data_IF_478368565272
#
_entry.id   IF_478368565272
#
_cell.length_a   1.000
_cell.length_b   1.000
_cell.length_c   1.000
_cell.angle_alpha   90.00
_cell.angle_beta   90.00
_cell.angle_gamma   90.00
#
_symmetry.space_group_name_H-M   'P 1'
#
loop_
_entity.id
_entity.type
_entity.pdbx_description
1 polymer ?
#
# COMPACT_ATOMS: atom_id res chain seq x y z
N UNK A 1 1.55 -14.10 40.25
CA UNK A 1 -0.09 -13.91 39.71
C UNK A 1 -0.27 -15.58 38.65
N UNK A 2 -1.02 -16.20 39.74
CA UNK A 2 -1.37 -17.33 38.73
C UNK A 2 -2.65 -17.36 38.05
N UNK A 3 -2.38 -16.68 36.88
CA UNK A 3 -3.51 -16.09 36.11
C UNK A 3 -3.57 -17.57 35.01
N UNK A 4 -4.94 -18.07 35.22
CA UNK A 4 -5.29 -19.20 34.21
C UNK A 4 -6.47 -18.42 32.65
N UNK A 5 -5.42 -18.51 31.33
CA UNK A 5 -6.55 -18.19 30.35
C UNK A 5 -7.60 -18.53 30.26
N UNK A 6 -8.64 -17.63 29.83
CA UNK A 6 -10.82 -18.06 29.74
C UNK A 6 -10.01 -18.68 28.45
N UNK A 7 -9.28 -17.89 27.30
CA UNK A 7 -9.39 -18.41 26.03
C UNK A 7 -7.72 -18.30 25.08
N UNK A 8 -8.37 -18.54 24.04
CA UNK A 8 -7.16 -17.91 23.18
C UNK A 8 -7.59 -17.20 22.05
N UNK A 9 -7.30 -16.26 21.54
CA UNK A 9 -7.75 -15.36 20.46
C UNK A 9 -7.32 -15.76 19.04
N UNK A 10 -8.27 -15.97 18.08
CA UNK A 10 -7.52 -16.08 16.82
C UNK A 10 -6.76 -14.99 15.69
N UNK A 11 -5.71 -15.28 14.98
CA UNK A 11 -5.35 -14.51 14.04
C UNK A 11 -6.39 -13.05 13.77
N UNK A 12 -5.87 -11.87 14.22
CA UNK A 12 -7.12 -10.75 13.24
C UNK A 12 -8.68 -10.88 13.90
N UNK A 13 -8.95 -11.97 14.93
CA UNK A 13 -9.72 -11.50 16.34
C UNK A 13 -9.72 -10.43 16.81
N UNK A 14 -11.11 -9.75 17.53
CA UNK A 14 -11.19 -8.68 17.85
C UNK A 14 -11.28 -8.79 19.41
N UNK A 15 -9.86 -8.52 20.36
CA UNK A 15 -10.15 -9.44 21.85
C UNK A 15 -10.84 -8.09 22.73
N UNK A 16 -11.05 -6.93 22.60
CA UNK A 16 -12.44 -5.67 22.73
C UNK A 16 -12.66 -5.44 21.37
N UNK A 17 -13.90 -4.45 21.39
CA UNK A 17 -14.48 -3.46 20.37
C UNK A 17 -13.31 -2.97 19.75
N UNK A 18 -13.12 -3.18 18.51
CA UNK A 18 -11.78 -2.11 17.92
C UNK A 18 -10.45 -2.46 17.68
N UNK A 19 -10.15 -3.65 18.84
CA UNK A 19 -8.91 -3.74 19.41
C UNK A 19 -8.79 -5.41 18.76
N UNK A 20 -7.44 -5.33 17.47
CA UNK A 20 -7.26 -7.05 16.84
C UNK A 20 -6.04 -7.11 17.15
N UNK A 21 -5.86 -8.61 17.63
CA UNK A 21 -5.16 -9.71 17.82
C UNK A 21 -4.24 -9.53 16.08
N UNK A 22 -3.07 -9.63 16.09
CA UNK A 22 -2.29 -9.76 15.00
C UNK A 22 -1.16 -11.13 15.09
N UNK A 23 -1.38 -12.41 14.92
CA UNK A 23 -0.25 -13.36 15.52
C UNK A 23 0.83 -13.06 14.84
N UNK A 24 1.92 -13.30 15.67
CA UNK A 24 3.59 -13.46 15.09
C UNK A 24 4.33 -14.52 15.59
N UNK A 25 3.69 -15.69 14.90
CA UNK A 25 4.43 -16.99 14.92
C UNK A 25 5.49 -17.39 14.98
N UNK A 26 7.00 -16.50 14.37
CA UNK A 26 8.38 -16.66 14.77
C UNK A 26 9.11 -15.78 15.58
N UNK A 27 8.36 -15.37 16.66
CA UNK A 27 8.91 -14.55 17.57
C UNK A 27 9.74 -15.21 18.67
N UNK A 28 10.32 -14.67 19.74
CA UNK A 28 10.76 -15.32 20.75
C UNK A 28 9.98 -16.77 21.69
N UNK A 29 8.74 -16.38 21.75
CA UNK A 29 7.98 -17.33 22.31
C UNK A 29 6.66 -17.62 21.41
N UNK A 30 5.94 -19.19 21.87
CA UNK A 30 4.96 -19.20 21.32
C UNK A 30 3.97 -18.44 21.47
N UNK A 31 2.85 -18.02 20.61
CA UNK A 31 1.63 -17.04 20.77
C UNK A 31 1.64 -15.43 21.26
N UNK A 32 2.76 -15.20 20.59
CA UNK A 32 3.09 -13.73 19.86
C UNK A 32 2.03 -12.84 19.34
N UNK A 33 2.04 -11.83 19.60
CA UNK A 33 0.96 -10.94 19.31
C UNK A 33 1.20 -9.88 18.99
N UNK A 34 0.84 -8.92 17.96
CA UNK A 34 0.51 -7.54 18.00
C UNK A 34 -0.68 -7.18 18.18
N UNK A 35 -1.09 -5.84 18.49
CA UNK A 35 -2.22 -5.38 18.44
C UNK A 35 -2.20 -4.42 18.14
N UNK A 36 -3.65 -4.25 16.79
CA UNK A 36 -3.96 -3.75 15.74
C UNK A 36 -5.57 -2.75 16.38
N UNK A 37 -5.37 -1.87 16.37
CA UNK A 37 -6.35 -0.69 16.79
C UNK A 37 -6.86 -0.16 15.10
N UNK A 38 -7.86 -0.30 13.98
CA UNK A 38 -7.46 0.87 12.65
C UNK A 38 -8.27 2.02 13.31
N UNK A 39 -9.01 2.15 13.68
CA UNK A 39 -9.44 3.30 14.43
C UNK A 39 -8.78 4.71 14.44
N UNK A 40 -7.36 4.40 15.46
CA UNK A 40 -6.37 4.98 15.79
C UNK A 40 -5.14 4.95 15.05
N UNK A 41 -5.02 4.58 13.87
CA UNK A 41 -4.24 3.98 13.46
C UNK A 41 -2.81 3.55 13.91
N UNK A 42 -2.96 2.81 14.30
CA UNK A 42 -1.68 2.21 15.67
C UNK A 42 -1.55 0.50 15.68
N UNK A 43 -0.74 0.36 15.69
CA UNK A 43 -0.20 -1.03 16.12
C UNK A 43 0.59 -0.89 16.99
N UNK A 44 0.60 -1.93 18.55
CA UNK A 44 0.90 -2.55 19.55
C UNK A 44 1.97 -3.41 19.08
N UNK A 45 3.17 -3.28 19.42
CA UNK A 45 4.40 -4.78 19.23
C UNK A 45 4.44 -4.78 20.93
N UNK A 46 5.11 -6.19 21.15
CA UNK A 46 5.66 -6.37 22.50
C UNK A 46 6.77 -6.25 21.99
N UNK A 47 7.59 -7.30 22.30
CA UNK A 47 9.70 -7.36 22.40
C UNK A 47 9.92 -7.74 20.75
N UNK A 48 9.07 -8.08 19.72
CA UNK A 48 9.68 -8.51 18.71
C UNK A 48 10.09 -7.39 17.97
N UNK A 49 9.28 -6.06 18.15
CA UNK A 49 9.73 -4.68 17.60
C UNK A 49 10.19 -3.80 18.07
N UNK A 50 11.44 -3.02 18.52
CA UNK A 50 11.87 -2.25 19.54
C UNK A 50 12.35 -1.26 19.04
N UNK A 51 12.24 -0.06 19.92
CA UNK A 51 12.21 1.43 19.20
C UNK A 51 13.90 2.31 19.14
N UNK A 52 14.90 1.06 19.20
CA UNK A 52 16.19 1.33 19.94
C UNK A 52 17.01 1.09 17.97
N UNK A 53 17.96 2.07 17.95
CA UNK A 53 18.27 3.79 18.36
C UNK A 53 16.63 4.86 18.66
N UNK A 54 17.11 5.72 19.28
CA UNK A 54 15.80 6.39 19.16
C UNK A 54 16.02 7.15 17.87
N UNK A 55 14.46 7.11 17.29
CA UNK A 55 13.91 7.47 15.79
C UNK A 55 14.58 6.11 14.99
N UNK A 56 14.86 5.14 15.20
CA UNK A 56 14.70 3.57 13.92
C UNK A 56 14.09 2.43 15.18
N UNK A 57 13.39 1.84 13.89
CA UNK A 57 12.79 0.34 14.64
C UNK A 57 13.67 -0.49 14.34
N UNK A 58 14.30 -1.61 15.48
CA UNK A 58 14.52 -2.48 14.99
C UNK A 58 14.33 -4.01 15.45
N UNK A 59 14.50 -5.14 15.05
CA UNK A 59 14.00 -6.29 15.55
C UNK A 59 14.83 -6.86 16.94
N UNK A 60 14.06 -7.36 17.67
CA UNK A 60 14.58 -8.57 18.95
C UNK A 60 16.15 -9.17 18.42
N UNK A 61 16.86 -8.68 19.49
CA UNK A 61 18.23 -9.69 18.76
C UNK A 61 17.89 -11.26 18.35
N UNK A 62 18.45 -11.61 17.17
CA UNK A 62 18.40 -12.71 16.31
C UNK A 62 18.50 -13.84 17.35
N UNK A 63 19.17 -13.88 18.07
CA UNK A 63 19.76 -14.93 19.57
C UNK A 63 18.03 -15.52 20.56
N UNK A 64 17.49 -14.27 20.55
CA UNK A 64 16.65 -14.96 21.16
C UNK A 64 15.20 -15.29 20.38
N UNK A 65 15.13 -15.03 18.93
CA UNK A 65 14.35 -15.57 18.13
C UNK A 65 14.65 -16.79 17.35
N UNK A 66 13.05 -17.52 17.15
CA UNK A 66 12.97 -19.12 17.19
C UNK A 66 13.69 -19.10 15.72
N UNK A 67 13.19 -18.25 14.96
CA UNK A 67 13.41 -17.78 13.47
C UNK A 67 14.10 -16.68 13.09
N UNK A 68 14.67 -16.32 12.95
CA UNK A 68 15.23 -14.38 12.66
C UNK A 68 14.49 -14.04 11.52
N UNK A 69 14.91 -14.83 10.00
CA UNK A 69 14.16 -14.34 8.46
C UNK A 69 13.14 -14.48 8.75
N UNK A 70 12.54 -15.58 9.55
CA UNK A 70 10.70 -15.67 9.19
C UNK A 70 10.16 -14.82 10.61
N UNK A 71 10.58 -14.20 11.13
CA UNK A 71 9.87 -13.23 12.03
C UNK A 71 10.00 -12.03 11.30
N UNK A 72 11.03 -11.69 10.46
CA UNK A 72 11.09 -10.46 9.78
C UNK A 72 10.16 -10.73 8.74
N UNK A 73 10.01 -11.85 7.66
CA UNK A 73 9.20 -11.69 6.95
C UNK A 73 7.42 -11.66 7.36
N UNK A 74 7.49 -12.62 8.93
CA UNK A 74 6.13 -12.13 9.09
C UNK A 74 5.47 -11.14 9.43
N UNK A 75 6.69 -9.86 9.74
CA UNK A 75 6.31 -8.55 10.03
C UNK A 75 5.40 -7.49 8.99
N UNK A 76 6.12 -8.44 7.83
CA UNK A 76 5.19 -7.77 6.31
C UNK A 76 3.83 -7.49 6.37
N UNK A 77 3.33 -8.80 7.21
CA UNK A 77 1.76 -8.40 7.45
C UNK A 77 1.32 -7.42 7.95
N UNK A 78 2.06 -6.66 8.86
CA UNK A 78 1.76 -5.57 9.88
C UNK A 78 1.55 -4.35 8.42
N UNK A 79 2.38 -4.60 7.78
CA UNK A 79 2.47 -3.49 6.28
C UNK A 79 1.58 -3.44 5.27
N UNK A 80 0.33 -4.75 5.64
CA UNK A 80 -1.06 -4.73 4.98
C UNK A 80 -1.59 -3.86 5.57
N UNK A 81 -1.64 -3.76 7.08
CA UNK A 81 -2.56 -2.78 7.93
C UNK A 81 -2.59 -1.63 7.29
N UNK A 82 -3.71 -0.75 7.73
CA UNK A 82 -3.51 1.03 7.62
C UNK A 82 -3.58 1.26 9.07
N UNK A 83 -2.04 2.03 9.53
CA UNK A 83 -1.36 2.57 10.53
C UNK A 83 -0.32 3.68 10.30
N UNK A 84 -0.71 4.55 11.27
CA UNK A 84 0.87 5.59 10.91
C UNK A 84 1.58 5.79 12.49
N UNK A 85 1.19 5.04 13.54
CA UNK A 85 1.62 5.02 15.11
C UNK A 85 2.31 3.38 15.15
N UNK A 86 3.39 3.50 15.82
CA UNK A 86 3.59 2.52 16.28
C UNK A 86 3.78 2.75 17.97
N UNK A 87 3.52 1.41 18.78
CA UNK A 87 3.58 1.51 19.97
C UNK A 87 4.51 0.04 20.22
N UNK A 88 5.70 0.27 20.85
CA UNK A 88 6.79 -0.63 21.50
C UNK A 88 6.51 -0.95 22.78
N UNK A 89 6.67 -1.63 23.36
CA UNK A 89 6.86 -2.51 24.85
C UNK A 89 8.35 -1.64 25.15
N UNK A 90 9.52 -1.94 24.35
CA UNK A 90 10.79 -1.54 24.57
C UNK A 90 11.73 -0.63 23.74
N UNK A 91 12.03 0.77 24.15
CA UNK A 91 12.55 1.82 23.63
C UNK A 91 11.80 2.70 23.06
N UNK A 92 11.84 3.61 21.91
CA UNK A 92 10.88 5.05 21.96
C UNK A 92 10.13 4.35 20.84
N UNK A 93 8.49 4.83 21.10
CA UNK A 93 7.79 4.55 19.99
C UNK A 93 7.95 5.86 19.23
N UNK A 94 6.88 5.22 17.79
CA UNK A 94 7.08 6.27 16.75
C UNK A 94 5.15 6.66 16.23
N UNK A 95 5.31 7.81 16.37
CA UNK A 95 4.07 8.83 16.32
C UNK A 95 3.25 8.94 14.93
N UNK A 96 4.06 9.10 13.93
CA UNK A 96 4.08 9.78 12.62
C UNK A 96 5.04 8.90 11.67
N UNK A 97 4.54 8.63 10.52
CA UNK A 97 4.83 7.86 9.78
C UNK A 97 5.51 6.68 9.68
N UNK A 98 5.09 5.67 11.29
CA UNK A 98 5.40 4.55 11.53
C UNK A 98 5.41 3.58 10.49
N UNK A 99 4.82 3.50 9.46
CA UNK A 99 5.06 2.50 8.03
C UNK A 99 6.00 2.44 7.85
N UNK A 100 7.07 3.72 7.01
CA UNK A 100 8.32 3.99 7.08
C UNK A 100 9.15 3.01 7.88
N UNK A 101 8.93 3.84 9.30
CA UNK A 101 9.94 3.30 9.74
C UNK A 101 10.18 1.66 9.76
N UNK A 102 8.50 1.02 10.00
CA UNK A 102 9.02 -0.49 10.18
C UNK A 102 9.58 -1.05 7.99
N UNK A 103 9.30 -0.43 7.47
CA UNK A 103 9.89 -0.99 6.07
C UNK A 103 11.20 -0.64 6.39
N UNK A 104 11.63 0.61 6.76
CA UNK A 104 13.48 0.62 6.97
C UNK A 104 13.81 -0.16 7.81
N UNK A 105 13.30 -0.80 8.73
CA UNK A 105 14.24 -1.77 9.95
C UNK A 105 13.70 -3.02 9.00
N UNK A 106 12.61 -3.33 8.46
CA UNK A 106 12.88 -4.92 7.70
C UNK A 106 13.71 -4.56 6.28
N UNK A 107 14.30 -3.75 5.28
CA UNK A 107 14.89 -3.60 4.96
C UNK A 107 16.53 -3.85 5.08
N UNK A 108 16.71 -3.21 6.47
CA UNK A 108 18.13 -3.57 6.97
C UNK A 108 18.83 -5.32 7.27
N UNK A 109 17.56 -6.04 7.14
CA UNK A 109 17.73 -7.16 7.21
C UNK A 109 18.28 -7.76 5.49
N UNK A 110 19.62 -8.43 5.95
CA UNK A 110 20.54 -8.44 4.73
C UNK A 110 20.38 -10.06 4.48
N UNK A 111 20.16 -10.85 5.63
CA UNK A 111 19.74 -12.41 5.74
C UNK A 111 18.72 -12.62 5.04
N UNK A 112 17.52 -11.70 4.64
CA UNK A 112 16.51 -12.11 3.80
C UNK A 112 16.62 -12.29 2.47
N UNK A 113 16.89 -13.53 2.01
CA UNK A 113 17.22 -13.25 0.58
C UNK A 113 15.91 -14.01 -0.74
N UNK A 114 14.82 -14.38 0.03
CA UNK A 114 13.51 -14.03 -0.99
C UNK A 114 12.69 -13.47 0.08
N UNK A 115 11.95 -12.24 -0.23
CA UNK A 115 10.64 -11.70 -0.03
C UNK A 115 9.78 -11.68 -1.04
N UNK A 116 9.05 -12.79 -0.52
CA UNK A 116 8.00 -13.53 -0.93
C UNK A 116 6.66 -13.39 -0.07
N UNK A 117 5.34 -13.34 -0.41
CA UNK A 117 4.33 -13.42 0.17
C UNK A 117 3.28 -13.71 -1.22
N UNK A 118 1.96 -14.98 -0.21
CA UNK A 118 1.28 -15.21 -1.04
C UNK A 118 -0.33 -14.13 -1.25
N UNK A 119 -0.78 -14.22 -2.58
CA UNK A 119 -1.68 -13.11 -2.16
C UNK A 119 -2.76 -13.43 -1.71
N UNK A 120 -3.05 -14.99 -1.14
CA UNK A 120 -4.37 -15.34 -0.40
C UNK A 120 -3.91 -14.86 0.81
N UNK A 121 -2.61 -14.14 1.40
CA UNK A 121 -2.63 -13.87 2.71
C UNK A 121 -2.66 -12.50 2.91
N UNK A 122 -3.04 -11.70 1.90
CA UNK A 122 -3.31 -10.53 2.12
C UNK A 122 -4.69 -9.75 1.56
N UNK A 123 -5.25 -9.17 2.86
CA UNK A 123 -6.82 -8.57 2.60
C UNK A 123 -6.97 -7.83 1.49
N UNK A 124 -8.01 -8.02 1.39
CA UNK A 124 -8.31 -6.89 0.00
C UNK A 124 -8.40 -5.51 1.44
N UNK A 125 -8.11 -4.73 0.70
CA UNK A 125 -8.36 -3.22 1.42
C UNK A 125 -9.27 -2.13 0.90
N UNK A 126 -10.43 -1.66 1.47
CA UNK A 126 -11.01 -0.39 0.57
C UNK A 126 -11.09 0.36 0.71
N UNK A 127 -10.36 1.07 -0.47
CA UNK A 127 -9.46 2.65 -0.53
C UNK A 127 -11.08 3.73 -0.67
N UNK A 128 -11.51 4.34 0.64
CA UNK A 128 -12.28 5.41 0.38
C UNK A 128 -12.28 6.26 -0.23
N UNK A 129 -12.73 6.32 -1.23
CA UNK A 129 -12.93 7.56 -2.26
C UNK A 129 -14.16 8.36 -2.52
N UNK A 130 -14.43 9.22 -3.13
CA UNK A 130 -15.79 9.74 -3.61
C UNK A 130 -16.28 8.64 -4.86
N UNK A 131 -17.15 8.22 -5.06
CA UNK A 131 -18.36 7.46 -5.98
C UNK A 131 -18.25 8.22 -7.30
N UNK A 132 -18.00 7.46 -8.38
CA UNK A 132 -17.89 5.70 -8.97
C UNK A 132 -16.07 5.37 -8.63
N UNK A 133 -15.22 6.72 -7.82
CA UNK A 133 -14.13 6.41 -7.47
C UNK A 133 -13.51 5.14 -6.07
N UNK A 134 -14.13 4.96 -5.57
CA UNK A 134 -13.73 3.81 -4.27
C UNK A 134 -13.67 2.54 -4.98
N UNK A 135 -12.65 1.49 -4.65
CA UNK A 135 -12.52 0.07 -5.08
C UNK A 135 -11.75 0.02 -4.13
N UNK A 136 -10.83 -1.66 -4.25
CA UNK A 136 -10.69 -2.02 -3.67
C UNK A 136 -9.36 -2.60 -4.29
N UNK A 137 -8.50 -2.67 -3.16
CA UNK A 137 -6.55 -2.85 -3.79
C UNK A 137 -6.10 -3.65 -2.72
N UNK A 138 -4.82 -4.33 -2.94
CA UNK A 138 -3.93 -5.47 -2.33
C UNK A 138 -2.26 -4.05 -2.46
N UNK A 139 -1.93 -3.46 -1.97
CA UNK A 139 -0.66 -2.53 -2.14
C UNK A 139 0.41 -3.80 -1.80
N UNK A 140 1.12 -4.07 -2.82
CA UNK A 140 1.90 -5.38 -3.33
C UNK A 140 3.50 -5.23 -2.85
N UNK A 141 3.93 -3.98 -3.43
CA UNK A 141 5.64 -3.76 -3.03
C UNK A 141 5.91 -2.96 -2.33
N UNK A 142 5.06 -2.35 -1.21
CA UNK A 142 5.41 -2.30 0.76
C UNK A 142 6.05 -3.79 1.24
N UNK A 143 5.41 -4.75 0.99
CA UNK A 143 5.06 -5.80 1.84
C UNK A 143 6.49 -7.13 1.38
N UNK A 144 6.34 -7.12 0.17
CA UNK A 144 8.06 -7.43 -0.76
C UNK A 144 8.63 -6.45 -0.54
N UNK A 145 8.85 -5.47 -0.52
CA UNK A 145 10.27 -4.22 -0.10
C UNK A 145 10.90 -3.83 -1.31
N UNK A 146 9.81 -4.08 -2.41
CA UNK A 146 9.95 -2.82 -3.76
C UNK A 146 10.05 -1.56 -3.32
N UNK A 147 10.88 -1.03 -4.11
CA UNK A 147 11.34 0.53 -3.68
C UNK A 147 11.37 1.28 -4.98
N UNK A 148 11.44 0.66 -6.36
CA UNK A 148 11.90 1.46 -7.66
C UNK A 148 10.25 1.21 -9.12
N UNK A 149 9.88 -0.01 -8.27
CA UNK A 149 8.14 -0.46 -9.14
C UNK A 149 7.61 -0.37 -7.55
N UNK A 150 6.25 0.15 -8.49
CA UNK A 150 4.94 0.16 -7.41
C UNK A 150 4.30 -1.27 -7.77
N UNK A 151 3.52 -2.05 -7.42
CA UNK A 151 2.98 -3.36 -7.78
C UNK A 151 1.64 -3.44 -7.25
N UNK A 152 0.43 -3.32 -7.93
CA UNK A 152 -0.79 -3.11 -7.17
C UNK A 152 -1.66 -4.27 -7.59
N UNK A 153 -2.58 -4.66 -7.19
CA UNK A 153 -3.69 -5.55 -7.78
C UNK A 153 -4.74 -4.92 -7.19
N UNK A 154 -6.00 -4.38 -8.08
CA UNK A 154 -7.13 -3.66 -8.01
C UNK A 154 -7.99 -4.63 -8.55
N UNK A 155 -9.34 -4.35 -7.48
CA UNK A 155 -10.52 -4.61 -7.49
C UNK A 155 -11.53 -3.73 -8.11
N UNK A 156 -11.77 -3.52 -9.11
CA UNK A 156 -13.08 -2.48 -9.50
C UNK A 156 -14.46 -3.33 -9.28
N UNK A 157 -15.28 -2.88 -8.48
CA UNK A 157 -17.30 -3.86 -8.50
C UNK A 157 -17.71 -2.97 -9.53
N UNK A 158 -18.88 -3.33 -10.34
CA UNK A 158 -19.87 -2.83 -10.88
C UNK A 158 -19.84 -1.49 -10.77
N UNK A 159 -19.94 -0.36 -11.57
CA UNK A 159 -20.24 0.71 -11.22
C UNK A 159 -18.97 1.30 -11.00
N UNK A 160 -18.04 1.12 -10.81
CA UNK A 160 -17.00 1.65 -10.03
C UNK A 160 -16.25 1.82 -11.45
N UNK A 161 -15.18 3.24 -11.27
CA UNK A 161 -13.78 3.60 -12.14
C UNK A 161 -12.67 3.63 -11.27
N UNK A 162 -11.29 3.31 -12.04
CA UNK A 162 -10.00 3.42 -11.63
C UNK A 162 -10.06 5.17 -11.28
N UNK A 163 -8.76 5.64 -10.54
CA UNK A 163 -8.11 6.64 -10.92
C UNK A 163 -9.22 7.79 -12.33
N UNK A 164 -9.34 9.12 -12.05
CA UNK A 164 -9.36 10.02 -12.80
C UNK A 164 -8.59 9.67 -13.80
N UNK A 165 -9.17 10.21 -15.26
CA UNK A 165 -7.91 10.25 -16.50
C UNK A 165 -6.30 10.95 -16.06
N UNK A 166 -5.72 9.87 -16.37
CA UNK A 166 -4.61 10.70 -16.46
C UNK A 166 -3.36 10.07 -17.22
N UNK A 167 -2.21 10.55 -17.09
CA UNK A 167 -1.28 10.24 -17.61
C UNK A 167 0.38 10.82 -16.46
N UNK A 168 1.28 10.07 -16.43
CA UNK A 168 2.73 10.16 -16.01
C UNK A 168 3.66 10.69 -17.22
N UNK A 169 4.18 11.73 -16.65
CA UNK A 169 5.14 12.51 -17.68
C UNK A 169 6.44 11.59 -17.67
N UNK A 170 6.64 11.11 -16.38
CA UNK A 170 8.10 10.61 -16.26
C UNK A 170 8.12 8.64 -15.78
N UNK A 171 7.13 8.46 -15.20
CA UNK A 171 6.80 7.12 -14.57
C UNK A 171 6.50 6.55 -16.06
N UNK A 172 6.94 5.08 -16.07
CA UNK A 172 6.23 4.29 -17.06
C UNK A 172 4.65 3.52 -16.11
N UNK A 173 3.72 3.15 -16.59
CA UNK A 173 2.62 2.21 -15.88
C UNK A 173 2.46 1.09 -16.98
N UNK A 174 1.64 0.18 -16.29
CA UNK A 174 1.49 -1.57 -17.04
C UNK A 174 0.58 -1.87 -16.35
N UNK A 175 -1.04 -2.45 -17.22
CA UNK A 175 -1.91 -3.43 -16.71
C UNK A 175 -1.97 -4.34 -16.96
N UNK A 176 -2.15 -5.35 -16.75
CA UNK A 176 -1.95 -6.86 -16.09
C UNK A 176 -3.95 -7.00 -16.32
N UNK A 177 -4.54 -7.69 -17.15
CA UNK A 177 -6.19 -7.84 -16.85
C UNK A 177 -6.13 -9.67 -16.29
N UNK A 178 -6.65 -9.86 -15.15
CA UNK A 178 -6.41 -11.09 -14.46
C UNK A 178 -7.84 -11.72 -14.37
N UNK A 179 -8.65 -10.91 -14.04
CA UNK A 179 -10.02 -11.50 -14.36
C UNK A 179 -11.04 -10.42 -14.55
N UNK A 180 -11.98 -11.12 -15.44
CA UNK A 180 -13.51 -9.95 -16.14
C UNK A 180 -12.95 -9.31 -17.30
N UNK A 181 -13.35 -8.47 -17.60
CA UNK A 181 -13.72 -7.60 -18.64
C UNK A 181 -14.12 -5.84 -18.12
N UNK A 182 -13.58 -4.91 -18.67
CA UNK A 182 -13.70 -4.04 -18.42
C UNK A 182 -13.82 -2.63 -19.56
N UNK A 183 -13.88 -1.46 -19.72
CA UNK A 183 -13.57 -0.30 -20.35
C UNK A 183 -12.91 0.81 -20.23
N UNK A 184 -11.48 0.43 -20.91
CA UNK A 184 -10.34 1.48 -21.20
C UNK A 184 -10.86 2.88 -22.05
N UNK A 185 -11.12 3.71 -21.03
CA UNK A 185 -11.44 5.10 -21.75
C UNK A 185 -9.68 5.52 -21.91
N UNK A 186 -9.50 6.44 -23.45
CA UNK A 186 -8.69 6.95 -23.56
C UNK A 186 -9.08 7.94 -24.51
N UNK A 187 -8.38 9.01 -24.77
CA UNK A 187 -8.07 10.44 -25.74
C UNK A 187 -8.46 9.66 -27.22
N UNK A 188 -7.82 8.46 -27.09
CA UNK A 188 -8.36 7.97 -28.78
C UNK A 188 -9.30 7.10 -29.22
N UNK A 189 -10.38 7.03 -28.02
CA UNK A 189 -11.56 6.02 -27.90
C UNK A 189 -11.42 5.05 -27.05
N UNK A 190 -12.30 4.23 -26.74
CA UNK A 190 -12.45 3.47 -25.71
C UNK A 190 -12.26 1.95 -26.26
N UNK A 191 -11.72 1.05 -25.54
CA UNK A 191 -11.36 0.23 -25.85
C UNK A 191 -11.50 -0.91 -24.78
N UNK A 192 -12.46 -2.23 -24.91
CA UNK A 192 -12.75 -2.90 -24.07
C UNK A 192 -11.40 -3.89 -24.02
N UNK A 193 -11.54 -4.50 -22.55
CA UNK A 193 -10.14 -4.84 -22.19
C UNK A 193 -10.88 -6.26 -21.28
N UNK A 194 -9.90 -6.85 -21.68
CA UNK A 194 -10.23 -8.22 -20.64
C UNK A 194 -9.50 -9.44 -20.07
N UNK A 195 -9.44 -10.52 -19.55
CA UNK A 195 -8.41 -11.27 -18.61
C UNK A 195 -7.40 -11.99 -19.85
N UNK A 196 -6.48 -11.40 -19.44
CA UNK A 196 -5.07 -12.06 -20.34
C UNK A 196 -4.66 -10.40 -21.04
N UNK A 197 -5.64 -9.66 -21.38
CA UNK A 197 -4.39 -7.81 -22.05
C UNK A 197 -3.40 -7.75 -20.88
N UNK A 198 -2.23 -7.39 -21.86
CA UNK A 198 -1.44 -6.44 -21.39
C UNK A 198 -1.30 -5.15 -22.16
N UNK A 199 -1.57 -4.23 -20.88
CA UNK A 199 -1.76 -2.80 -21.71
C UNK A 199 -0.46 -1.85 -20.94
N UNK A 200 0.12 -1.18 -22.00
CA UNK A 200 1.28 -0.40 -21.44
C UNK A 200 0.76 1.30 -21.69
N UNK A 201 0.83 1.70 -20.55
CA UNK A 201 0.94 3.03 -20.59
C UNK A 201 2.28 3.98 -20.63
N UNK A 202 3.00 4.25 -21.56
CA UNK A 202 4.39 5.08 -21.81
C UNK A 202 3.76 6.43 -21.42
N UNK A 203 4.75 7.14 -20.99
CA UNK A 203 5.06 8.44 -20.96
C UNK A 203 4.30 9.34 -21.59
N UNK A 204 3.54 10.35 -20.74
CA UNK A 204 3.10 11.57 -21.79
C UNK A 204 1.25 10.98 -22.28
N UNK A 205 0.89 11.84 -23.06
CA UNK A 205 -0.33 12.14 -23.56
C UNK A 205 -1.24 10.85 -24.43
N UNK A 206 0.11 9.90 -24.66
CA UNK A 206 -0.20 8.68 -25.51
C UNK A 206 -0.40 7.63 -24.26
N UNK A 207 -0.25 7.59 -23.12
CA UNK A 207 -0.43 6.85 -21.84
C UNK A 207 -1.36 7.50 -21.30
N UNK A 208 -2.50 8.47 -21.63
CA UNK A 208 -3.54 8.97 -20.84
C UNK A 208 -5.01 7.89 -20.77
N UNK A 209 -5.02 7.61 -19.55
CA UNK A 209 -6.32 6.31 -19.14
C UNK A 209 -7.23 6.42 -17.87
N UNK A 210 -7.91 5.43 -17.75
CA UNK A 210 -8.83 5.52 -16.92
C UNK A 210 -9.60 4.13 -17.61
N UNK A 211 -9.69 3.20 -16.00
CA UNK A 211 -10.62 1.89 -15.93
C UNK A 211 -12.38 2.26 -15.63
N UNK A 212 -13.18 1.88 -16.39
CA UNK A 212 -14.84 1.74 -16.21
C UNK A 212 -14.88 0.60 -15.94
N UNK A 213 -15.65 -0.10 -15.00
CA UNK A 213 -16.35 -1.50 -15.00
C UNK A 213 -18.17 -0.91 -15.50
N UNK A 214 -18.19 -1.22 -16.61
CA UNK A 214 -19.39 -1.48 -16.94
C UNK A 214 -20.34 -2.27 -16.78
N UNK A 215 -19.79 -3.12 -16.51
CA UNK A 215 -20.23 -4.74 -16.50
C UNK A 215 -21.03 -5.03 -14.87
N UNK A 216 -21.40 -5.66 -15.36
CA UNK A 216 -22.36 -7.01 -13.79
C UNK A 216 -21.26 -7.34 -12.71
N UNK A 217 -20.02 -7.24 -13.45
CA UNK A 217 -19.72 -8.67 -12.46
C UNK A 217 -18.06 -7.73 -11.99
N UNK A 218 -17.18 -8.08 -10.66
CA UNK A 218 -16.03 -7.56 -10.18
C UNK A 218 -14.87 -7.85 -11.20
N UNK A 219 -13.87 -7.04 -11.85
CA UNK A 219 -13.06 -6.73 -12.57
C UNK A 219 -11.59 -6.60 -11.89
N UNK A 220 -10.68 -7.53 -12.06
CA UNK A 220 -9.29 -7.66 -11.36
C UNK A 220 -8.32 -7.40 -12.13
N UNK A 221 -7.43 -6.80 -11.78
CA UNK A 221 -6.30 -6.35 -12.16
C UNK A 221 -4.95 -5.66 -11.65
N UNK A 222 -3.86 -6.17 -12.11
CA UNK A 222 -2.02 -6.09 -11.77
C UNK A 222 -1.70 -4.75 -12.74
N UNK A 223 -1.29 -3.88 -11.39
CA UNK A 223 -1.10 -2.64 -12.33
C UNK A 223 0.76 -2.55 -11.60
N UNK A 224 1.72 -2.36 -12.38
CA UNK A 224 3.08 -2.14 -12.22
C UNK A 224 3.66 -0.62 -12.92
N UNK A 225 3.85 0.15 -12.11
CA UNK A 225 4.10 0.97 -12.59
C UNK A 225 5.83 1.68 -11.80
N UNK A 226 6.90 2.37 -12.25
CA UNK A 226 7.82 3.38 -11.95
C UNK A 226 7.56 4.22 -10.69
N UNK A 227 8.33 3.81 -9.18
CA UNK A 227 8.37 5.04 -7.99
C UNK A 227 9.12 5.81 -8.96
N UNK A 228 8.89 6.99 -9.12
CA UNK A 228 9.04 8.22 -9.66
C UNK A 228 9.22 9.15 -8.60
N UNK A 229 9.76 9.80 -7.94
CA UNK A 229 10.05 11.13 -7.20
C UNK A 229 9.53 12.19 -7.61
N UNK A 230 10.06 12.42 -8.94
CA UNK A 230 10.12 13.92 -9.75
C UNK A 230 9.03 13.52 -11.19
N UNK A 231 8.40 12.36 -10.91
CA UNK A 231 7.34 12.68 -11.77
C UNK A 231 6.21 13.86 -11.95
N UNK A 232 5.45 13.85 -13.11
CA UNK A 232 4.43 15.21 -12.92
C UNK A 232 3.21 14.00 -13.62
N UNK A 233 2.07 13.44 -12.87
CA UNK A 233 0.83 13.06 -13.10
C UNK A 233 0.06 14.48 -13.59
N UNK A 234 -0.64 14.39 -15.20
CA UNK A 234 -1.65 15.29 -15.45
C UNK A 234 -3.13 14.20 -15.55
N UNK A 235 -4.58 15.78 -15.01
CA UNK A 235 -5.90 15.04 -15.73
C UNK A 235 -6.55 15.75 -16.03
N UNK A 236 -6.30 15.49 -17.81
CA UNK A 236 -6.75 16.06 -19.08
C UNK A 236 -8.41 16.21 -18.48
N UNK A 237 -9.24 15.66 -18.42
CA UNK A 237 -10.95 15.85 -18.02
C UNK A 237 -10.79 17.44 -16.69
N UNK A 238 -9.70 17.34 -15.55
CA UNK A 238 -10.43 18.29 -15.17
C UNK A 238 -9.29 19.46 -15.09
N UNK A 239 -8.77 19.58 -16.27
CA UNK A 239 -7.07 20.41 -16.43
C UNK A 239 -6.29 20.59 -15.01
N UNK A 240 -6.14 19.74 -14.52
CA UNK A 240 -5.16 19.42 -13.34
C UNK A 240 -3.33 19.22 -13.44
N UNK A 241 -2.63 19.78 -12.41
CA UNK A 241 -1.78 18.88 -12.60
C UNK A 241 -1.03 18.89 -11.08
N UNK A 242 -0.28 17.35 -10.84
CA UNK A 242 0.41 17.18 -9.80
C UNK A 242 1.42 17.00 -9.96
N UNK A 243 2.71 17.94 -9.83
CA UNK A 243 4.05 18.03 -9.47
C UNK A 243 4.31 16.79 -8.62
N UNK A 244 4.79 15.69 -8.15
CA UNK A 244 5.15 15.10 -6.76
C UNK A 244 6.20 15.68 -6.14
N UNK A 245 6.89 16.12 -6.50
CA UNK A 245 7.93 16.61 -5.81
C UNK A 245 7.80 17.85 -5.23
N UNK A 246 6.59 18.42 -5.57
CA UNK A 246 5.70 19.71 -4.55
C UNK A 246 4.52 18.77 -4.03
N UNK A 247 4.03 17.74 -4.25
CA UNK A 247 2.93 17.31 -3.09
C UNK A 247 1.25 18.01 -3.37
N UNK A 248 1.40 18.38 -4.21
CA UNK A 248 -0.05 19.27 -4.29
C UNK A 248 -0.24 19.33 -6.01
N UNK A 249 -1.37 19.40 -5.68
CA UNK A 249 -2.53 19.46 -7.18
C UNK A 249 -2.87 20.66 -7.88
N UNK A 250 -2.64 21.25 -8.79
CA UNK A 250 -2.73 22.83 -9.20
C UNK A 250 -3.72 22.65 -10.46
N UNK A 251 -4.81 23.80 -10.89
CA UNK A 251 -5.15 23.70 -12.12
C UNK A 251 -4.00 24.66 -13.10
N UNK A 252 -4.33 23.88 -14.53
CA UNK A 252 -3.15 24.74 -15.31
C UNK A 252 -3.39 25.73 -15.65
N UNK A 253 -4.97 26.33 -15.75
CA UNK A 253 -5.33 27.47 -16.03
C UNK A 253 -5.88 28.49 -14.80
N UNK A 254 -6.01 29.54 -14.97
CA UNK A 254 -4.82 30.39 -15.92
C UNK A 254 -3.38 30.09 -16.06
N UNK A 255 -2.57 29.73 -17.48
CA UNK A 255 -1.37 29.74 -17.01
C UNK A 255 -1.18 30.95 -17.11
N UNK A 256 -0.27 31.41 -16.28
CA UNK A 256 0.51 32.65 -16.12
C UNK A 256 2.04 32.91 -16.86
N UNK A 257 2.30 34.09 -17.38
CA UNK A 257 3.33 34.59 -17.84
C UNK A 257 4.53 34.47 -17.22
N UNK A 258 5.66 34.09 -17.45
CA UNK A 258 7.01 34.09 -16.18
C UNK A 258 7.41 35.25 -16.04
N UNK A 259 6.84 36.59 -16.01
CA UNK A 259 6.48 37.62 -15.73
C UNK A 259 5.56 38.15 -14.90
N UNK A 260 4.67 36.95 -14.82
CA UNK A 260 3.25 37.77 -13.55
C UNK A 260 3.58 37.80 -11.81
N UNK A 261 3.55 39.31 -11.90
CA UNK A 261 3.60 39.11 -10.19
C UNK A 261 5.09 39.41 -9.75
N UNK A 262 6.21 39.24 -10.89
CA UNK A 262 7.26 39.00 -10.88
C UNK A 262 7.61 41.36 -11.12
N UNK A 263 6.89 42.09 -11.97
CA UNK A 263 7.43 43.14 -12.37
C UNK A 263 5.83 44.08 -12.48
#
# INVERSE_FOLDING_TARGET
LNITPTRTVRDREAIVPGLHAIHLSHGKSPGEIALYFPEKQTVLFGDLVVGEPMGALTLLADSKLSDPPKAALELRKILALRFNTILVGDGHSIFKDARQYLVDCLQARRDIYINQIHIDEIEWQYKNAPHPYDFEDKDIDPLIGGKNLGYRIIRLQPDKMSFPMHFHNFGEEMCYVMEGSCTLKTPRGDVEVTAGDFIAFPPGTAGAHKFVNDTDAPVVFFILGTTTPHDVSEYPDSNKVLPYVVGKIYRKDPSLSYWDGEV
#
